data_IF_489513178744
#
_entry.id   IF_489513178744
#
_cell.length_a   1.000
_cell.length_b   1.000
_cell.length_c   1.000
_cell.angle_alpha   90.00
_cell.angle_beta   90.00
_cell.angle_gamma   90.00
#
_symmetry.space_group_name_H-M   'P 1'
#
loop_
_entity.id
_entity.type
_entity.pdbx_description
1 polymer ?
#
# COMPACT_ATOMS: atom_id res chain seq x y z
N UNK A 1 -10.80 -12.34 -0.84
CA UNK A 1 -9.83 -13.40 -0.30
C UNK A 1 -8.41 -13.04 -0.72
N UNK A 2 -7.94 -13.83 -1.58
CA UNK A 2 -6.66 -13.56 -2.54
C UNK A 2 -6.03 -12.05 -2.34
N UNK A 3 -6.85 -11.53 -3.12
CA UNK A 3 -6.48 -10.19 -3.69
C UNK A 3 -6.39 -9.21 -2.95
N UNK A 4 -7.71 -9.45 -1.69
CA UNK A 4 -7.44 -8.51 -0.56
C UNK A 4 -6.33 -8.27 0.63
N UNK A 5 -5.94 -9.82 0.61
CA UNK A 5 -4.63 -10.43 1.05
C UNK A 5 -3.61 -9.42 0.51
N UNK A 6 -3.72 -9.30 -0.67
CA UNK A 6 -2.19 -9.06 -1.96
C UNK A 6 -2.24 -7.73 -1.60
N UNK A 7 -3.34 -6.64 -1.26
CA UNK A 7 -3.68 -5.50 -1.49
C UNK A 7 -3.21 -5.33 -0.25
N UNK A 8 -3.32 -5.86 1.11
CA UNK A 8 -3.13 -5.20 2.49
C UNK A 8 -1.84 -5.64 2.33
N UNK A 9 -1.01 -6.81 2.05
CA UNK A 9 0.99 -6.50 1.61
C UNK A 9 1.27 -6.01 1.07
N UNK A 10 0.56 -5.45 -0.07
CA UNK A 10 1.60 -4.02 -0.23
C UNK A 10 1.54 -2.81 0.34
N UNK A 11 0.25 -2.63 0.74
CA UNK A 11 -0.36 -1.57 1.62
C UNK A 11 0.93 -1.41 2.97
N UNK A 12 0.92 -2.74 3.50
CA UNK A 12 1.67 -3.07 4.82
C UNK A 12 3.30 -2.61 4.17
N UNK A 13 3.53 -3.05 3.31
CA UNK A 13 5.02 -2.90 2.75
C UNK A 13 5.44 -1.71 1.86
N UNK A 14 4.28 -0.42 1.85
CA UNK A 14 4.71 0.88 1.42
C UNK A 14 4.79 1.90 2.76
N UNK A 15 3.49 1.45 3.76
CA UNK A 15 3.75 1.78 5.00
C UNK A 15 4.97 1.47 5.94
N UNK A 16 5.80 0.23 5.93
CA UNK A 16 6.63 -0.11 6.53
C UNK A 16 8.01 0.92 5.77
N UNK A 17 8.00 1.63 4.35
CA UNK A 17 9.18 1.95 3.76
C UNK A 17 8.59 3.33 4.44
N UNK A 18 7.37 4.12 4.46
CA UNK A 18 7.39 5.55 5.01
C UNK A 18 7.54 5.70 6.57
N UNK A 19 7.27 4.71 7.69
CA UNK A 19 7.92 4.47 8.55
C UNK A 19 9.55 4.19 9.00
N UNK A 20 10.39 3.56 8.08
CA UNK A 20 11.74 3.77 7.92
C UNK A 20 12.19 5.36 7.49
N UNK A 21 11.75 5.40 6.20
CA UNK A 21 11.89 7.05 6.34
C UNK A 21 11.53 8.29 7.21
N UNK A 22 10.34 7.73 8.33
CA UNK A 22 10.03 8.58 9.20
C UNK A 22 10.94 8.28 10.52
N UNK A 23 11.47 7.14 10.54
CA UNK A 23 12.83 6.86 11.74
C UNK A 23 13.79 7.64 11.22
N UNK A 24 14.36 7.51 10.24
CA UNK A 24 15.56 8.29 9.33
C UNK A 24 15.16 9.60 9.92
N UNK A 25 13.99 10.52 9.74
CA UNK A 25 14.14 11.67 10.31
C UNK A 25 13.94 12.06 11.29
N UNK A 26 13.85 11.26 12.43
CA UNK A 26 13.43 11.26 13.53
C UNK A 26 15.12 11.08 14.31
N UNK A 27 15.96 9.80 13.24
CA UNK A 27 17.11 10.09 13.87
C UNK A 27 18.17 10.89 13.26
N UNK A 28 18.21 12.07 13.04
CA UNK A 28 18.65 13.49 12.70
C UNK A 28 18.25 14.30 13.95
N UNK A 29 17.10 14.13 14.95
CA UNK A 29 17.19 15.09 15.97
C UNK A 29 17.71 14.58 17.68
N UNK A 30 18.45 13.82 17.41
CA UNK A 30 19.75 13.58 18.95
C UNK A 30 20.68 13.83 18.42
N UNK A 31 21.20 15.31 18.58
CA UNK A 31 22.92 15.88 18.93
C UNK A 31 22.72 16.62 19.68
N UNK A 32 23.32 16.73 20.87
CA UNK A 32 23.81 17.65 21.72
C UNK A 32 24.91 18.68 21.35
N UNK A 33 24.46 20.36 22.09
CA UNK A 33 26.09 21.58 21.53
C UNK A 33 27.00 21.34 22.33
N UNK A 34 28.01 22.00 22.04
CA UNK A 34 28.57 22.74 22.57
C UNK A 34 29.44 23.30 20.80
N UNK A 35 29.05 24.08 20.12
CA UNK A 35 29.50 25.08 19.17
C UNK A 35 31.08 24.94 18.56
N UNK A 36 31.57 24.60 19.85
CA UNK A 36 33.44 24.37 19.81
C UNK A 36 34.30 23.92 19.31
N UNK A 37 32.84 22.62 18.86
CA UNK A 37 33.42 20.87 18.10
C UNK A 37 33.22 21.01 16.97
N UNK A 38 32.07 22.12 15.94
CA UNK A 38 32.18 22.46 15.16
C UNK A 38 33.47 22.79 14.05
N UNK A 39 33.61 23.20 14.72
CA UNK A 39 35.06 24.12 13.55
C UNK A 39 35.75 22.57 12.84
N UNK A 40 36.85 22.08 13.63
CA UNK A 40 36.94 21.23 12.95
C UNK A 40 35.95 20.61 12.13
N UNK A 41 35.21 20.06 12.12
CA UNK A 41 34.27 19.61 10.80
C UNK A 41 33.79 20.44 10.28
N UNK A 42 33.96 21.58 10.00
CA UNK A 42 33.84 22.84 8.67
C UNK A 42 34.58 22.81 8.33
N UNK A 43 35.87 22.96 9.00
CA UNK A 43 37.38 23.29 8.42
C UNK A 43 37.58 21.48 7.57
N UNK A 44 37.30 20.07 8.18
CA UNK A 44 37.41 19.03 7.61
C UNK A 44 36.06 19.28 5.98
N UNK A 45 35.22 20.08 6.46
CA UNK A 45 34.22 19.86 5.06
C UNK A 45 34.67 20.83 4.21
N UNK A 46 35.19 21.97 4.49
CA UNK A 46 36.50 22.82 3.56
C UNK A 46 36.86 22.39 2.75
N UNK A 47 38.43 21.24 3.47
CA UNK A 47 39.17 20.46 3.03
C UNK A 47 38.39 19.90 1.73
N UNK A 48 37.31 19.14 1.85
CA UNK A 48 36.74 18.04 1.37
C UNK A 48 36.38 18.68 0.43
N UNK A 49 35.51 19.61 0.12
CA UNK A 49 34.99 20.42 -1.04
C UNK A 49 35.96 21.36 -2.40
N UNK A 50 37.26 21.83 -1.39
CA UNK A 50 38.36 22.38 -2.46
C UNK A 50 39.13 21.11 -3.10
N UNK A 51 38.93 19.85 -2.44
CA UNK A 51 39.38 18.83 -3.09
C UNK A 51 38.71 18.38 -4.06
N UNK A 52 37.49 17.88 -3.77
CA UNK A 52 36.35 17.96 -4.88
C UNK A 52 36.48 18.43 -6.48
N UNK A 53 36.41 19.74 -5.98
CA UNK A 53 36.66 21.05 -6.65
C UNK A 53 38.27 21.15 -7.76
N UNK A 54 39.31 20.48 -6.66
CA UNK A 54 40.29 20.47 -7.51
C UNK A 54 40.35 19.34 -8.47
N UNK A 55 39.88 18.33 -8.04
CA UNK A 55 39.33 16.60 -9.02
C UNK A 55 38.70 17.33 -10.33
N UNK A 56 37.41 17.78 -9.78
CA UNK A 56 36.78 18.56 -11.26
C UNK A 56 37.25 19.02 -12.07
N UNK A 57 38.23 20.42 -11.60
CA UNK A 57 39.28 21.44 -12.82
C UNK A 57 40.04 20.38 -13.11
N UNK A 58 40.39 18.96 -12.83
CA UNK A 58 42.18 18.65 -13.50
C UNK A 58 41.26 17.57 -14.49
N UNK A 59 39.85 17.30 -14.01
CA UNK A 59 39.16 16.88 -14.81
C UNK A 59 38.58 16.93 -16.28
N UNK A 60 38.14 18.20 -15.91
CA UNK A 60 37.73 19.27 -17.38
C UNK A 60 39.10 19.76 -18.02
N UNK A 61 40.10 20.03 -17.57
CA UNK A 61 41.00 20.18 -18.19
C UNK A 61 42.03 19.48 -18.76
N UNK A 62 42.00 18.22 -18.41
CA UNK A 62 42.11 16.54 -19.34
C UNK A 62 41.27 16.56 -20.20
N UNK A 63 40.01 16.97 -20.33
CA UNK A 63 38.86 16.76 -21.18
C UNK A 63 38.84 17.46 -21.83
N UNK A 64 39.28 18.57 -21.97
CA UNK A 64 39.55 19.76 -22.83
C UNK A 64 40.87 19.99 -24.05
N UNK A 65 41.65 19.02 -23.14
CA UNK A 65 43.17 18.74 -23.67
C UNK A 65 42.98 17.55 -24.40
N UNK A 66 41.89 16.75 -24.44
CA UNK A 66 41.67 15.24 -24.90
C UNK A 66 40.50 15.35 -26.20
N UNK A 67 39.67 16.55 -25.97
CA UNK A 67 38.79 17.04 -27.26
C UNK A 67 39.54 17.84 -28.22
N UNK A 68 40.27 18.85 -27.78
CA UNK A 68 41.27 19.49 -28.79
C UNK A 68 42.32 18.52 -29.41
N UNK A 69 42.71 17.61 -29.32
CA UNK A 69 43.78 16.73 -29.45
C UNK A 69 42.72 15.80 -30.35
N UNK A 70 41.55 15.44 -30.17
CA UNK A 70 40.42 14.70 -31.27
C UNK A 70 40.07 15.17 -32.26
N UNK A 71 39.53 16.52 -32.03
CA UNK A 71 38.96 17.76 -33.19
C UNK A 71 40.29 17.51 -33.74
N UNK A 72 42.16 18.52 -33.51
CA UNK A 72 43.35 17.79 -34.41
C UNK A 72 42.96 16.51 -35.46
N UNK A 73 42.89 15.72 -34.80
CA UNK A 73 42.68 14.41 -35.45
C UNK A 73 41.99 14.67 -36.29
N UNK A 74 40.74 15.18 -36.38
CA UNK A 74 39.59 14.76 -37.32
C UNK A 74 39.32 15.86 -38.02
N UNK A 75 40.30 16.64 -37.84
CA UNK A 75 41.03 17.65 -39.26
C UNK A 75 41.67 17.42 -39.95
N UNK A 76 42.75 16.81 -39.53
CA UNK A 76 44.00 16.37 -39.87
C UNK A 76 43.98 15.00 -41.07
N UNK A 77 43.12 13.96 -40.07
CA UNK A 77 43.52 13.02 -40.91
C UNK A 77 43.36 12.98 -42.31
N UNK A 78 44.11 11.85 -43.05
CA UNK A 78 44.20 11.51 -44.60
C UNK A 78 42.85 11.02 -44.83
N UNK A 79 41.88 11.46 -45.33
CA UNK A 79 40.48 10.34 -45.79
C UNK A 79 41.01 9.09 -46.48
N UNK A 80 41.67 9.00 -47.44
CA UNK A 80 42.33 8.68 -48.62
C UNK A 80 43.27 7.31 -47.77
N UNK A 81 43.85 7.08 -46.95
CA UNK A 81 44.26 6.24 -46.15
C UNK A 81 43.06 5.40 -45.50
N UNK A 82 43.42 3.79 -45.91
CA UNK A 82 42.32 2.73 -45.34
C UNK A 82 42.62 2.45 -44.10
N UNK A 83 43.00 3.40 -42.99
CA UNK A 83 42.63 2.47 -42.37
C UNK A 83 41.69 2.78 -41.31
N UNK A 84 41.23 2.07 -40.64
CA UNK A 84 39.44 1.68 -40.02
C UNK A 84 39.44 2.22 -38.88
N UNK A 85 40.43 1.89 -38.23
CA UNK A 85 40.29 2.21 -36.59
C UNK A 85 40.60 4.16 -36.89
N UNK A 86 41.20 4.58 -37.37
CA UNK A 86 41.27 5.98 -37.60
C UNK A 86 39.91 6.92 -38.06
N UNK A 87 39.11 5.89 -39.08
CA UNK A 87 37.66 6.15 -39.88
C UNK A 87 36.81 6.22 -38.70
N UNK A 88 37.10 5.15 -38.13
CA UNK A 88 35.81 4.88 -37.15
C UNK A 88 35.85 6.11 -36.13
N UNK A 89 37.44 6.13 -35.10
CA UNK A 89 37.55 7.10 -34.26
C UNK A 89 37.25 8.66 -34.37
N UNK A 90 37.34 9.12 -35.60
CA UNK A 90 36.80 10.04 -35.77
C UNK A 90 35.63 10.14 -36.04
N UNK A 91 34.77 9.83 -36.70
CA UNK A 91 33.74 9.39 -36.99
C UNK A 91 32.83 9.59 -35.48
N UNK A 92 33.49 8.68 -34.35
CA UNK A 92 32.79 8.66 -33.34
C UNK A 92 33.13 9.98 -32.43
N UNK A 93 34.11 9.98 -32.75
CA UNK A 93 34.31 11.55 -32.28
C UNK A 93 33.24 12.64 -32.63
N UNK A 94 33.16 12.89 -33.92
CA UNK A 94 32.46 14.20 -34.60
C UNK A 94 30.83 13.59 -34.03
N UNK A 95 30.17 12.28 -33.75
CA UNK A 95 28.96 12.25 -33.55
C UNK A 95 29.36 12.91 -32.13
N UNK A 96 30.29 12.60 -31.35
CA UNK A 96 30.21 12.67 -29.71
C UNK A 96 29.98 14.97 -29.54
N UNK A 97 30.61 15.02 -30.95
CA UNK A 97 31.25 16.93 -30.70
C UNK A 97 29.40 17.22 -31.26
N UNK A 98 28.69 16.69 -31.82
CA UNK A 98 27.53 17.28 -32.48
C UNK A 98 26.19 17.20 -31.52
N UNK A 99 26.53 16.19 -30.52
CA UNK A 99 25.13 15.99 -29.13
C UNK A 99 25.46 16.55 -28.19
N UNK A 100 27.06 16.87 -27.98
CA UNK A 100 27.61 17.60 -26.62
C UNK A 100 28.36 18.84 -26.52
N UNK A 101 28.02 20.01 -25.97
CA UNK A 101 29.08 21.40 -26.00
C UNK A 101 30.02 21.16 -25.60
N UNK A 102 31.23 21.39 -26.92
CA UNK A 102 32.71 20.88 -26.53
C UNK A 102 32.98 22.02 -25.14
N UNK A 103 33.90 21.77 -24.42
CA UNK A 103 34.36 22.63 -23.48
C UNK A 103 35.01 23.39 -23.66
N UNK A 104 34.67 24.45 -23.62
CA UNK A 104 35.40 26.06 -24.24
C UNK A 104 36.32 26.26 -22.97
N UNK A 105 37.40 27.26 -23.70
CA UNK A 105 38.70 27.25 -22.47
C UNK A 105 37.88 28.28 -21.10
N UNK A 106 36.90 29.29 -21.39
CA UNK A 106 36.30 29.69 -20.58
C UNK A 106 35.51 29.25 -19.08
N UNK A 107 35.04 28.05 -19.46
CA UNK A 107 34.44 27.13 -19.05
C UNK A 107 35.42 26.64 -17.39
N UNK A 108 36.67 26.45 -18.31
CA UNK A 108 37.62 25.95 -17.42
C UNK A 108 38.43 26.75 -16.65
N UNK A 109 38.58 28.24 -17.16
CA UNK A 109 38.76 29.52 -16.51
C UNK A 109 37.97 29.94 -15.31
N UNK A 110 36.67 29.63 -16.09
CA UNK A 110 35.30 29.90 -14.52
C UNK A 110 35.47 28.85 -13.24
N UNK A 111 36.26 27.64 -13.30
CA UNK A 111 36.76 27.05 -12.46
C UNK A 111 37.95 27.04 -11.79
N UNK A 112 38.44 27.81 -12.46
CA UNK A 112 40.27 28.13 -12.33
C UNK A 112 40.24 29.68 -10.97
N UNK A 113 39.13 30.17 -11.01
CA UNK A 113 39.19 31.34 -9.64
C UNK A 113 38.25 30.25 -8.81
N UNK A 114 38.62 30.60 -7.41
CA UNK A 114 37.44 30.55 -6.86
C UNK A 114 37.07 31.36 -6.87
N UNK A 115 35.51 31.16 -7.07
CA UNK A 115 34.97 32.69 -7.59
C UNK A 115 34.90 33.22 -6.07
N UNK A 116 35.04 34.83 -5.83
CA UNK A 116 35.27 35.19 -5.07
C UNK A 116 33.91 35.35 -3.92
N UNK A 117 32.77 35.06 -5.22
CA UNK A 117 31.76 34.74 -4.35
C UNK A 117 31.80 33.52 -3.58
N UNK A 118 32.38 32.20 -3.63
CA UNK A 118 32.74 31.37 -3.05
C UNK A 118 33.38 31.69 -1.53
N UNK A 119 34.44 32.38 -1.62
CA UNK A 119 35.26 32.82 -0.32
C UNK A 119 34.25 33.86 0.04
N UNK A 120 33.42 34.09 -0.50
CA UNK A 120 32.08 35.33 0.60
C UNK A 120 31.68 34.75 0.54
N UNK A 121 30.74 33.38 0.29
CA UNK A 121 29.96 32.92 0.32
C UNK A 121 30.48 32.27 2.18
N UNK A 122 31.73 31.67 1.95
CA UNK A 122 32.32 30.93 3.36
C UNK A 122 32.57 32.33 4.50
N UNK A 123 32.67 33.38 4.13
CA UNK A 123 32.80 34.33 4.72
C UNK A 123 31.49 35.39 5.77
N UNK A 124 30.90 35.08 4.75
CA UNK A 124 29.38 34.98 4.90
C UNK A 124 29.00 34.27 6.27
N UNK A 125 29.20 32.92 5.85
CA UNK A 125 28.70 32.06 7.13
C UNK A 125 29.56 32.31 8.27
N UNK A 126 30.73 32.13 7.91
CA UNK A 126 31.57 32.01 9.01
C UNK A 126 31.21 33.61 10.41
N UNK A 127 31.40 34.61 9.86
CA UNK A 127 30.90 35.60 10.64
C UNK A 127 29.33 35.93 11.00
N UNK A 128 28.64 34.74 10.34
CA UNK A 128 27.23 34.39 10.74
C UNK A 128 26.70 33.50 11.77
N UNK A 129 28.00 32.90 12.05
CA UNK A 129 27.75 31.78 13.00
C UNK A 129 28.69 32.63 14.22
N UNK A 130 29.68 33.32 13.77
CA UNK A 130 30.01 34.49 14.87
C UNK A 130 28.99 35.34 15.49
N UNK A 131 27.95 35.79 14.65
CA UNK A 131 27.09 36.45 15.40
C UNK A 131 25.77 35.72 16.00
N UNK A 132 26.34 34.44 16.26
CA UNK A 132 24.96 33.79 17.20
C UNK A 132 25.32 34.10 18.33
N UNK A 133 25.00 35.39 19.45
CA UNK A 133 25.53 35.74 20.83
C UNK A 133 24.54 34.58 21.73
N UNK A 134 25.40 34.02 22.03
CA UNK A 134 24.25 33.03 23.33
C UNK A 134 24.20 34.57 24.66
N UNK A 135 23.13 34.48 24.72
CA UNK A 135 22.69 35.63 26.04
C UNK A 135 22.26 34.96 26.75
N UNK A 136 23.49 35.17 27.97
CA UNK A 136 23.56 34.56 29.04
C UNK A 136 22.82 35.76 29.92
N UNK A 137 21.82 36.19 30.19
CA UNK A 137 20.67 36.63 30.83
C UNK A 137 20.26 35.73 32.12
N UNK A 138 20.82 35.68 33.53
CA UNK A 138 20.44 34.55 34.21
C UNK A 138 19.38 34.60 34.47
N UNK A 139 18.14 34.21 34.30
CA UNK A 139 17.37 33.93 35.39
C UNK A 139 16.90 31.96 35.67
N UNK A 140 17.07 31.74 36.37
CA UNK A 140 16.76 30.34 36.79
C UNK A 140 15.60 29.85 36.59
N UNK A 141 15.20 29.39 35.20
CA UNK A 141 13.97 28.77 35.12
C UNK A 141 13.99 27.95 33.60
N UNK A 142 13.67 27.08 33.34
CA UNK A 142 13.89 26.00 31.61
C UNK A 142 14.84 26.47 30.90
N UNK A 143 16.21 24.83 30.92
CA UNK A 143 17.50 24.85 30.44
C UNK A 143 16.47 24.63 28.78
N UNK A 144 15.25 24.29 28.34
CA UNK A 144 14.91 23.71 27.30
C UNK A 144 14.64 24.76 26.10
N UNK A 145 14.18 25.61 26.58
CA UNK A 145 14.35 27.04 25.76
C UNK A 145 15.09 27.83 25.19
N UNK A 146 16.45 27.93 25.66
CA UNK A 146 17.24 28.48 24.75
C UNK A 146 18.01 27.66 23.77
N UNK A 147 17.97 26.51 24.16
CA UNK A 147 18.96 25.34 23.14
C UNK A 147 18.45 24.88 21.53
N UNK A 148 17.01 25.17 22.06
CA UNK A 148 16.45 25.46 20.43
C UNK A 148 16.14 26.49 19.68
N UNK A 149 16.83 27.50 20.32
CA UNK A 149 16.85 28.82 19.32
C UNK A 149 17.58 28.91 18.94
N UNK A 150 19.26 28.27 19.81
CA UNK A 150 20.26 28.46 18.45
C UNK A 150 20.50 27.78 17.94
N UNK A 151 19.97 26.30 18.16
CA UNK A 151 19.79 25.23 16.78
C UNK A 151 18.97 25.55 15.52
N UNK A 152 17.92 26.35 16.11
CA UNK A 152 16.73 27.10 14.71
C UNK A 152 17.32 27.76 14.32
N UNK A 153 18.35 29.01 14.82
CA UNK A 153 19.48 29.97 13.95
C UNK A 153 19.98 29.30 13.15
N UNK A 154 21.16 28.32 14.05
CA UNK A 154 21.96 27.66 13.51
C UNK A 154 21.39 27.13 12.00
N UNK A 155 20.50 26.00 12.00
CA UNK A 155 19.61 25.30 11.22
C UNK A 155 19.19 26.46 10.00
N UNK A 156 18.79 27.29 10.09
CA UNK A 156 18.50 28.52 9.35
C UNK A 156 19.72 29.29 8.57
N UNK A 157 20.47 29.89 9.16
CA UNK A 157 22.05 29.65 8.32
C UNK A 157 22.88 29.06 7.75
N UNK A 158 22.77 27.80 8.35
CA UNK A 158 23.21 26.99 7.14
C UNK A 158 22.22 26.34 6.09
N UNK A 159 21.15 26.15 6.21
CA UNK A 159 19.93 26.21 4.82
C UNK A 159 20.49 27.53 3.91
N UNK A 160 20.13 28.67 4.54
CA UNK A 160 20.98 29.43 3.36
C UNK A 160 22.39 29.36 3.00
N UNK A 161 23.03 28.94 3.68
CA UNK A 161 24.23 28.90 2.80
C UNK A 161 23.90 27.58 2.01
N UNK A 162 23.50 26.49 1.88
CA UNK A 162 23.52 25.77 1.01
C UNK A 162 22.59 25.76 0.19
N UNK A 163 21.77 26.55 -0.08
CA UNK A 163 20.74 27.31 -0.90
C UNK A 163 21.91 28.12 -1.71
N UNK A 164 22.42 29.25 -1.01
CA UNK A 164 23.67 30.15 -2.36
C UNK A 164 24.59 29.35 -2.30
N UNK A 165 25.20 28.08 -1.99
CA UNK A 165 26.59 27.07 -2.31
C UNK A 165 26.06 26.67 -3.57
N UNK A 166 24.64 25.69 -3.84
CA UNK A 166 23.92 25.15 -4.65
C UNK A 166 22.99 25.50 -5.63
N UNK A 167 23.43 27.16 -6.35
CA UNK A 167 22.67 27.69 -6.99
C UNK A 167 23.78 28.08 -8.26
N UNK A 168 23.72 27.00 -8.80
CA UNK A 168 23.13 26.92 -10.08
C UNK A 168 22.08 26.37 -10.55
N UNK A 169 21.60 26.76 -12.61
CA UNK A 169 19.99 26.79 -12.58
C UNK A 169 19.36 25.49 -12.17
N UNK A 170 18.20 25.80 -11.92
CA UNK A 170 17.38 25.03 -11.59
C UNK A 170 17.32 23.75 -12.14
N UNK A 171 17.80 22.50 -11.51
CA UNK A 171 17.46 21.46 -11.73
C UNK A 171 16.08 21.03 -10.59
N UNK A 172 15.09 20.56 -11.50
CA UNK A 172 13.99 20.49 -11.14
C UNK A 172 14.08 19.80 -9.55
N UNK A 173 13.95 20.01 -8.34
CA UNK A 173 13.80 19.38 -7.24
C UNK A 173 13.08 17.94 -7.58
N UNK A 174 13.49 17.06 -6.65
CA UNK A 174 13.32 15.93 -6.54
C UNK A 174 12.07 16.49 -5.15
N UNK A 175 10.37 16.26 -5.12
CA UNK A 175 9.90 16.34 -4.07
C UNK A 175 10.37 16.09 -2.85
N UNK A 176 10.97 17.14 -1.93
CA UNK A 176 10.52 16.41 -0.27
C UNK A 176 9.40 16.84 -0.14
N UNK A 177 8.82 15.68 0.61
CA UNK A 177 7.48 15.41 1.76
C UNK A 177 7.93 16.18 2.65
N UNK A 178 7.29 17.34 3.21
CA UNK A 178 7.63 17.69 4.27
C UNK A 178 6.87 16.76 5.18
N UNK A 179 7.24 16.72 7.17
CA UNK A 179 6.88 16.10 7.70
C UNK A 179 5.33 15.34 7.90
N UNK A 180 4.76 17.03 8.15
CA UNK A 180 2.81 16.20 7.76
C UNK A 180 2.61 16.13 7.02
N UNK A 181 3.05 15.98 5.93
CA UNK A 181 2.33 15.58 4.26
C UNK A 181 2.49 13.79 4.42
N UNK A 182 4.22 13.35 5.24
CA UNK A 182 4.26 12.08 5.59
C UNK A 182 3.44 11.44 6.29
N UNK A 183 3.12 12.41 7.13
CA UNK A 183 2.35 11.97 8.42
C UNK A 183 0.85 11.67 8.25
N UNK A 184 0.44 12.34 7.08
CA UNK A 184 -1.27 12.31 7.03
C UNK A 184 -1.29 11.49 5.83
N UNK A 185 -0.21 10.76 4.79
CA UNK A 185 -0.08 9.36 4.00
C UNK A 185 0.34 8.28 4.96
N UNK A 186 0.91 8.49 6.17
CA UNK A 186 0.74 7.63 6.85
C UNK A 186 -0.94 6.89 7.61
N UNK A 187 -1.48 8.01 8.27
CA UNK A 187 -2.47 8.12 8.72
C UNK A 187 -3.76 7.52 7.24
N UNK A 188 -3.44 8.10 6.46
CA UNK A 188 -4.27 7.50 5.34
C UNK A 188 -4.27 6.38 5.23
N UNK A 189 -2.82 5.67 4.70
CA UNK A 189 -2.72 4.25 4.96
C UNK A 189 -3.10 3.39 5.72
N UNK A 190 -2.84 3.79 7.37
CA UNK A 190 -3.50 3.01 8.09
C UNK A 190 -4.95 2.96 7.94
N UNK A 191 -5.72 4.05 7.57
CA UNK A 191 -7.04 3.82 7.85
C UNK A 191 -7.63 2.76 6.76
N UNK A 192 -6.54 2.98 5.42
CA UNK A 192 -7.09 1.77 4.22
C UNK A 192 -7.15 0.66 4.35
N UNK A 193 -5.58 0.32 5.58
CA UNK A 193 -6.00 -1.26 6.18
C UNK A 193 -6.45 -1.46 7.00
N UNK A 194 -7.01 -0.42 7.69
CA UNK A 194 -8.22 -1.02 8.76
C UNK A 194 -9.43 -0.96 8.32
N UNK A 195 -9.95 -0.56 6.94
CA UNK A 195 -10.83 -0.69 6.29
C UNK A 195 -10.61 -2.23 5.37
N UNK A 196 -9.68 -2.60 4.82
CA UNK A 196 -9.42 -3.92 4.29
C UNK A 196 -9.63 -4.89 5.03
N UNK A 197 -9.05 -4.58 6.08
CA UNK A 197 -8.90 -5.44 7.36
C UNK A 197 -10.90 -6.29 7.89
N UNK A 198 -11.28 -5.41 7.79
CA UNK A 198 -12.87 -5.30 8.19
C UNK A 198 -13.32 -6.11 7.31
N UNK A 199 -13.28 -5.22 6.30
CA UNK A 199 -13.77 -6.44 4.99
C UNK A 199 -13.39 -7.98 4.71
N UNK A 200 -12.39 -8.03 5.12
CA UNK A 200 -11.97 -9.33 4.79
C UNK A 200 -12.10 -10.00 6.32
N UNK A 201 -12.38 -9.39 7.38
CA UNK A 201 -13.01 -10.03 8.55
C UNK A 201 -14.84 -10.70 8.22
N UNK A 202 -15.31 -9.87 7.93
CA UNK A 202 -16.63 -9.99 7.44
C UNK A 202 -16.70 -11.38 6.47
N UNK A 203 -16.00 -10.88 5.26
CA UNK A 203 -16.01 -12.11 4.50
C UNK A 203 -15.28 -13.50 4.94
N UNK A 204 -14.51 -13.44 5.85
CA UNK A 204 -14.03 -14.70 6.34
C UNK A 204 -15.40 -15.70 7.12
N UNK A 205 -15.57 -14.48 7.96
CA UNK A 205 -16.84 -15.04 8.59
C UNK A 205 -17.68 -15.55 7.82
N UNK A 206 -18.81 -14.74 6.61
CA UNK A 206 -19.81 -15.12 5.55
C UNK A 206 -19.24 -16.72 4.79
N UNK A 207 -17.95 -16.75 4.51
CA UNK A 207 -17.29 -18.26 3.88
C UNK A 207 -17.24 -19.44 5.30
N UNK A 208 -17.11 -18.85 6.50
CA UNK A 208 -17.11 -20.09 7.77
C UNK A 208 -18.79 -20.29 8.41
N UNK A 209 -19.89 -19.41 7.71
CA UNK A 209 -20.75 -19.38 8.27
C UNK A 209 -21.79 -20.76 8.27
N UNK A 210 -21.60 -21.22 9.48
CA UNK A 210 -22.72 -22.46 9.39
C UNK A 210 -23.88 -22.63 8.80
N UNK A 211 -24.54 -21.72 8.46
CA UNK A 211 -25.58 -21.46 7.70
C UNK A 211 -25.75 -21.80 6.22
N UNK A 212 -24.65 -22.25 5.48
CA UNK A 212 -24.23 -22.77 4.34
C UNK A 212 -24.05 -24.23 3.89
N UNK A 213 -23.64 -24.78 5.40
CA UNK A 213 -23.40 -26.50 5.53
C UNK A 213 -21.77 -26.85 5.20
N UNK A 214 -21.96 -27.79 5.02
CA UNK A 214 -20.63 -28.37 4.80
C UNK A 214 -20.15 -27.77 3.17
N UNK A 215 -18.92 -27.93 3.38
CA UNK A 215 -18.51 -27.14 1.86
C UNK A 215 -19.08 -25.91 0.95
N UNK A 216 -20.33 -25.55 2.23
CA UNK A 216 -21.17 -24.21 1.48
C UNK A 216 -22.18 -24.65 0.90
N UNK A 217 -22.58 -25.89 0.19
CA UNK A 217 -23.25 -26.39 -0.76
C UNK A 217 -24.59 -25.54 -0.47
N UNK A 218 -25.31 -24.59 0.81
CA UNK A 218 -26.75 -24.17 0.61
C UNK A 218 -26.34 -22.71 -0.27
N UNK A 219 -24.96 -22.62 -0.40
CA UNK A 219 -24.63 -20.80 -0.72
C UNK A 219 -25.59 -20.28 -2.12
N UNK A 220 -25.55 -20.87 -3.03
CA UNK A 220 -26.54 -21.03 -4.60
C UNK A 220 -28.00 -20.81 -3.51
N UNK A 221 -28.34 -21.14 -2.62
CA UNK A 221 -29.91 -21.14 -1.99
C UNK A 221 -30.33 -20.03 -1.30
N UNK A 222 -29.22 -19.09 -0.81
CA UNK A 222 -29.16 -18.14 -0.31
C UNK A 222 -30.06 -17.16 -0.18
N UNK A 223 -31.34 -16.83 0.72
CA UNK A 223 -32.10 -15.94 0.16
C UNK A 223 -33.71 -16.82 -0.68
N UNK A 224 -33.11 -18.16 -0.88
CA UNK A 224 -34.24 -19.14 -1.81
C UNK A 224 -35.22 -18.93 -0.54
N UNK A 225 -36.49 -19.48 -0.92
CA UNK A 225 -37.58 -19.27 0.41
C UNK A 225 -39.37 -19.70 -0.74
N UNK A 226 -39.64 -21.28 0.18
CA UNK A 226 -40.72 -21.48 -0.56
C UNK A 226 -41.78 -20.81 0.57
N UNK A 227 -42.92 -21.09 -0.25
CA UNK A 227 -44.20 -20.57 0.43
C UNK A 227 -45.54 -21.66 0.00
N UNK A 228 -45.93 -22.24 0.56
CA UNK A 228 -46.89 -23.41 0.25
C UNK A 228 -47.93 -23.49 1.51
N UNK A 229 -49.09 -23.91 0.92
CA UNK A 229 -50.33 -23.70 1.95
C UNK A 229 -50.58 -25.48 2.21
N UNK A 230 -50.94 -25.60 3.47
CA UNK A 230 -50.30 -26.81 3.80
C UNK A 230 -52.14 -26.70 5.36
N UNK A 231 -52.74 -27.61 4.72
CA UNK A 231 -54.35 -27.40 6.10
C UNK A 231 -54.23 -25.96 6.26
N UNK A 232 -54.33 -25.40 7.47
CA UNK A 232 -55.19 -24.23 7.34
C UNK A 232 -53.88 -22.89 7.61
N UNK A 233 -52.17 -23.47 7.23
CA UNK A 233 -51.78 -22.38 6.96
C UNK A 233 -50.67 -22.25 6.30
N UNK A 234 -49.98 -21.16 5.54
CA UNK A 234 -49.14 -21.26 4.73
C UNK A 234 -47.61 -20.65 5.40
N UNK A 235 -46.99 -22.02 5.21
CA UNK A 235 -45.46 -22.19 5.45
C UNK A 235 -44.67 -21.51 4.50
N UNK A 236 -43.70 -20.57 4.92
CA UNK A 236 -42.73 -20.05 4.38
C UNK A 236 -41.10 -20.48 4.86
N UNK A 237 -40.80 -20.96 4.13
CA UNK A 237 -39.47 -22.00 4.22
C UNK A 237 -38.36 -21.53 3.89
N UNK A 238 -37.56 -20.79 4.19
CA UNK A 238 -35.86 -20.82 3.38
C UNK A 238 -34.76 -21.33 3.79
N UNK A 239 -34.42 -21.49 3.21
CA UNK A 239 -32.72 -22.85 3.15
C UNK A 239 -31.77 -22.69 4.15
N UNK A 240 -31.71 -21.33 3.98
CA UNK A 240 -30.67 -20.74 4.69
C UNK A 240 -31.08 -19.78 5.57
N UNK A 241 -32.23 -19.52 5.77
CA UNK A 241 -32.99 -18.64 6.58
C UNK A 241 -33.72 -18.91 8.05
N UNK A 242 -35.30 -18.14 7.75
CA UNK A 242 -35.91 -19.11 8.66
C UNK A 242 -37.11 -19.85 8.40
N UNK A 243 -38.00 -20.31 8.89
CA UNK A 243 -39.36 -21.18 8.51
C UNK A 243 -40.36 -20.16 9.33
N UNK A 244 -41.41 -19.83 8.85
CA UNK A 244 -42.74 -19.18 9.50
C UNK A 244 -44.04 -19.55 9.10
N UNK A 245 -44.65 -19.80 9.73
CA UNK A 245 -45.85 -19.97 9.58
C UNK A 245 -46.59 -18.38 9.59
N UNK A 246 -47.75 -18.59 8.82
CA UNK A 246 -48.37 -17.61 8.49
C UNK A 246 -49.62 -18.25 8.30
N UNK A 247 -50.53 -17.51 9.54
CA UNK A 247 -52.03 -17.67 9.81
C UNK A 247 -52.77 -16.58 9.88
N UNK A 248 -53.90 -16.07 9.64
CA UNK A 248 -54.84 -15.55 9.89
C UNK A 248 -54.14 -14.09 10.10
N UNK A 249 -53.65 -13.99 9.14
CA UNK A 249 -52.25 -12.34 8.61
C UNK A 249 -51.30 -12.48 9.76
N UNK A 250 -51.29 -13.53 10.49
CA UNK A 250 -50.24 -13.05 11.53
C UNK A 250 -48.73 -14.36 11.71
N UNK A 251 -47.55 -13.97 11.37
CA UNK A 251 -46.63 -14.82 10.91
C UNK A 251 -45.90 -15.08 12.00
N UNK A 252 -45.41 -16.47 12.67
CA UNK A 252 -45.05 -16.97 13.97
C UNK A 252 -43.69 -17.96 13.16
N UNK A 253 -42.80 -17.44 13.67
CA UNK A 253 -41.59 -17.74 13.45
C UNK A 253 -41.57 -19.19 14.24
N UNK A 254 -40.92 -20.45 12.83
CA UNK A 254 -41.20 -21.21 14.30
C UNK A 254 -39.65 -21.92 14.37
N UNK A 255 -38.61 -21.47 13.27
CA UNK A 255 -37.32 -21.41 13.84
C UNK A 255 -36.18 -21.09 12.73
N UNK A 256 -34.72 -20.49 12.80
CA UNK A 256 -34.09 -19.63 12.30
C UNK A 256 -33.11 -21.29 11.84
N UNK A 257 -32.23 -20.93 11.07
CA UNK A 257 -31.39 -22.34 10.48
C UNK A 257 -30.23 -22.40 11.20
N UNK A 258 -30.08 -23.56 12.28
CA UNK A 258 -29.10 -23.44 13.16
C UNK A 258 -27.51 -23.93 12.30
N UNK A 259 -27.88 -25.53 11.78
CA UNK A 259 -26.64 -26.35 10.89
C UNK A 259 -27.57 -27.50 10.15
N UNK A 260 -26.91 -27.53 8.72
CA UNK A 260 -27.19 -28.48 7.70
C UNK A 260 -26.34 -30.16 7.64
N UNK A 261 -26.92 -31.23 8.51
CA UNK A 261 -25.61 -32.50 8.34
C UNK A 261 -26.70 -33.28 6.84
N UNK A 262 -25.21 -33.56 5.89
CA UNK A 262 -25.22 -34.30 4.34
C UNK A 262 -25.56 -35.61 4.69
N UNK A 263 -26.56 -36.08 4.40
CA UNK A 263 -26.53 -38.02 4.53
C UNK A 263 -25.93 -38.76 3.59
N UNK A 264 -25.55 -39.85 4.19
CA UNK A 264 -24.83 -41.02 2.67
C UNK A 264 -25.84 -40.59 1.63
N UNK A 265 -26.91 -40.94 1.36
CA UNK A 265 -27.75 -40.82 -0.01
C UNK A 265 -27.89 -39.41 -0.28
N UNK A 266 -27.00 -38.63 0.17
CA UNK A 266 -26.74 -37.02 -0.30
C UNK A 266 -28.62 -36.06 -0.23
N UNK A 267 -29.04 -36.52 0.70
CA UNK A 267 -30.20 -35.97 1.63
C UNK A 267 -29.69 -34.82 2.57
N UNK A 268 -30.15 -33.80 2.28
CA UNK A 268 -29.99 -33.12 3.69
C UNK A 268 -30.77 -32.87 4.53
N UNK A 269 -30.51 -32.84 5.97
CA UNK A 269 -31.05 -32.44 7.25
C UNK A 269 -30.51 -31.59 7.51
N UNK A 270 -31.46 -30.23 7.56
CA UNK A 270 -31.71 -29.01 8.29
C UNK A 270 -32.33 -28.47 9.30
N UNK A 271 -31.80 -27.72 10.01
CA UNK A 271 -32.15 -28.12 11.70
C UNK A 271 -32.69 -26.59 11.77
N UNK A 272 -33.60 -26.07 12.20
CA UNK A 272 -34.17 -24.78 12.51
C UNK A 272 -34.64 -24.55 13.59
N UNK A 273 -34.01 -23.99 14.34
CA UNK A 273 -34.11 -23.37 16.52
C UNK A 273 -34.73 -22.42 16.66
N UNK A 274 -34.03 -21.37 17.51
CA UNK A 274 -34.82 -20.49 18.45
C UNK A 274 -36.36 -19.83 17.70
N UNK A 275 -36.88 -20.69 17.44
CA UNK A 275 -38.30 -19.96 16.99
C UNK A 275 -39.04 -19.18 18.17
N UNK A 276 -40.23 -18.72 17.84
CA UNK A 276 -41.35 -18.06 18.99
C UNK A 276 -41.46 -19.06 19.98
N UNK A 277 -41.65 -18.67 21.17
CA UNK A 277 -42.29 -19.14 22.66
C UNK A 277 -43.60 -20.35 22.24
N UNK A 278 -43.79 -21.25 22.37
CA UNK A 278 -45.13 -21.99 22.42
C UNK A 278 -46.11 -21.65 23.37
N UNK A 279 -47.35 -21.84 23.32
CA UNK A 279 -47.92 -21.58 24.86
C UNK A 279 -48.06 -22.82 25.74
N UNK A 280 -47.76 -23.08 26.66
CA UNK A 280 -47.52 -23.90 27.07
C UNK A 280 -46.82 -25.12 26.64
N UNK A 281 -45.45 -24.87 25.72
CA UNK A 281 -44.33 -26.17 25.14
C UNK A 281 -43.30 -25.00 25.22
N UNK A 282 -42.24 -25.82 24.51
CA UNK A 282 -40.98 -25.77 24.44
C UNK A 282 -40.89 -24.61 23.40
N UNK A 283 -39.62 -23.98 23.18
CA UNK A 283 -39.24 -23.16 21.92
C UNK A 283 -39.59 -23.66 20.90
N UNK A 284 -40.42 -23.04 20.02
CA UNK A 284 -40.47 -23.61 18.36
C UNK A 284 -39.23 -23.93 17.81
N UNK A 285 -39.53 -25.68 17.17
CA UNK A 285 -37.89 -25.54 16.49
C UNK A 285 -38.89 -26.92 15.40
N UNK A 286 -37.70 -26.59 14.23
CA UNK A 286 -38.19 -27.78 13.18
C UNK A 286 -36.64 -28.48 12.74
N UNK A 287 -37.11 -29.61 12.05
CA UNK A 287 -35.93 -30.72 11.51
C UNK A 287 -36.84 -30.59 9.86
N UNK A 288 -35.95 -30.34 8.76
CA UNK A 288 -36.74 -30.28 7.55
C UNK A 288 -35.55 -31.32 6.78
N UNK A 289 -36.25 -32.67 6.04
CA UNK A 289 -35.74 -33.07 5.11
C UNK A 289 -35.29 -33.09 4.16
N UNK A 290 -34.65 -32.61 3.55
CA UNK A 290 -34.44 -32.25 1.90
C UNK A 290 -34.16 -33.32 0.98
N UNK A 291 -35.13 -34.24 0.38
CA UNK A 291 -34.88 -35.14 -0.86
C UNK A 291 -34.64 -34.68 -2.16
N UNK A 292 -33.75 -35.03 -2.89
CA UNK A 292 -33.59 -35.09 -4.63
C UNK A 292 -34.77 -34.91 -5.10
N UNK A 293 -35.39 -33.80 -5.74
CA UNK A 293 -36.16 -33.32 -6.99
C UNK A 293 -36.18 -32.96 -7.81
N UNK A 294 -36.93 -32.77 -8.98
CA UNK A 294 -36.42 -31.73 -10.04
C UNK A 294 -37.20 -30.48 -9.74
N UNK A 295 -37.77 -30.14 -9.33
CA UNK A 295 -38.37 -28.60 -8.65
C UNK A 295 -38.29 -28.62 -6.77
N UNK A 296 -38.03 -27.37 -6.26
CA UNK A 296 -38.17 -26.58 -5.06
C UNK A 296 -39.66 -27.03 -5.04
N UNK A 297 -40.21 -27.81 -3.95
CA UNK A 297 -41.24 -27.65 -3.30
C UNK A 297 -41.14 -28.35 -2.11
N UNK A 298 -42.30 -27.86 -1.17
CA UNK A 298 -42.58 -28.48 0.23
C UNK A 298 -43.70 -29.55 -0.11
N UNK A 299 -42.95 -30.99 0.04
CA UNK A 299 -44.01 -32.37 -0.04
C UNK A 299 -45.45 -32.37 1.13
N UNK A 300 -44.38 -31.72 2.43
CA UNK A 300 -45.56 -32.01 3.37
C UNK A 300 -44.97 -31.57 4.67
N UNK A 301 -45.59 -31.41 5.75
CA UNK A 301 -45.25 -30.92 6.92
C UNK A 301 -46.31 -31.64 8.40
N UNK A 302 -45.54 -31.98 9.27
CA UNK A 302 -46.26 -32.25 10.48
C UNK A 302 -45.57 -31.46 11.80
N UNK A 303 -46.66 -32.18 12.83
CA UNK A 303 -46.06 -31.87 14.14
C UNK A 303 -46.14 -32.92 15.03
N UNK A 304 -44.85 -33.64 14.83
CA UNK A 304 -44.92 -35.03 15.77
C UNK A 304 -45.37 -34.90 16.95
N UNK A 305 -44.24 -33.57 17.80
CA UNK A 305 -44.55 -33.52 19.24
C UNK A 305 -44.71 -32.03 19.16
N UNK A 306 -45.23 -31.41 20.39
CA UNK A 306 -46.11 -30.05 20.72
C UNK A 306 -44.48 -28.81 20.53
N UNK A 307 -45.18 -28.19 19.41
CA UNK A 307 -44.19 -27.03 19.07
C UNK A 307 -42.87 -27.20 18.26
N UNK A 308 -42.97 -28.72 18.37
CA UNK A 308 -41.94 -29.37 16.97
C UNK A 308 -42.14 -30.01 15.40
N UNK A 309 -41.40 -29.20 14.81
CA UNK A 309 -42.45 -29.36 13.07
C UNK A 309 -41.48 -30.33 12.57
N UNK A 310 -41.74 -30.99 11.38
CA UNK A 310 -41.17 -31.76 9.90
C UNK A 310 -41.49 -31.38 9.04
N UNK A 311 -40.52 -31.29 8.15
CA UNK A 311 -40.53 -30.82 6.78
C UNK A 311 -40.17 -31.86 6.01
N UNK A 312 -40.77 -32.03 5.17
CA UNK A 312 -40.40 -32.98 3.77
C UNK A 312 -40.56 -32.29 2.58
N UNK A 313 -39.31 -31.66 2.19
CA UNK A 313 -38.81 -30.65 0.98
C UNK A 313 -38.24 -31.80 -0.14
N UNK A 314 -38.51 -31.13 -1.21
CA UNK A 314 -37.69 -31.93 -2.62
C UNK A 314 -37.01 -31.05 -3.28
N UNK A 315 -35.78 -31.10 -3.77
CA UNK A 315 -34.93 -29.72 -3.72
C UNK A 315 -33.87 -30.51 -5.38
N UNK A 316 -33.39 -29.92 -6.33
CA UNK A 316 -32.34 -30.31 -7.09
C UNK A 316 -31.14 -30.27 -6.34
N UNK A 317 -30.88 -29.54 -5.47
CA UNK A 317 -29.66 -29.58 -4.57
C UNK A 317 -29.31 -30.78 -3.57
N UNK A 318 -30.64 -31.34 -3.09
CA UNK A 318 -30.41 -32.79 -2.76
C UNK A 318 -29.76 -33.97 -4.01
N UNK A 319 -29.71 -33.73 -4.85
CA UNK A 319 -29.48 -34.64 -6.03
C UNK A 319 -27.92 -34.63 -6.17
N UNK A 320 -27.17 -35.82 -6.71
CA UNK A 320 -25.81 -36.35 -6.32
C UNK A 320 -25.78 -35.21 -8.22
N UNK A 321 -24.42 -34.86 -8.26
CA UNK A 321 -23.97 -34.46 -9.44
C UNK A 321 -23.45 -35.53 -10.43
N UNK A 322 -24.11 -35.46 -11.61
CA UNK A 322 -24.24 -36.75 -12.47
C UNK A 322 -22.85 -36.20 -13.04
N UNK A 323 -22.21 -37.41 -13.30
CA UNK A 323 -20.49 -37.33 -13.66
C UNK A 323 -20.88 -36.29 -14.87
N UNK A 324 -19.77 -35.20 -15.33
CA UNK A 324 -19.88 -35.03 -17.12
C UNK A 324 -19.43 -36.11 -17.74
N UNK A 325 -18.55 -37.02 -17.59
CA UNK A 325 -18.91 -38.43 -18.76
C UNK A 325 -19.84 -38.73 -19.61
N UNK A 326 -21.45 -38.51 -18.57
CA UNK A 326 -22.61 -39.00 -19.08
C UNK A 326 -23.10 -38.19 -20.16
N UNK A 327 -22.63 -36.55 -20.44
CA UNK A 327 -23.20 -35.66 -21.19
C UNK A 327 -22.83 -35.91 -22.63
N UNK A 328 -22.33 -36.77 -22.91
CA UNK A 328 -22.20 -37.12 -24.37
C UNK A 328 -22.87 -38.31 -25.00
N UNK A 329 -23.93 -38.54 -25.15
CA UNK A 329 -24.52 -39.14 -26.49
C UNK A 329 -25.91 -38.94 -26.17
N UNK A 330 -26.90 -38.38 -27.04
CA UNK A 330 -28.14 -39.14 -27.60
C UNK A 330 -28.21 -37.57 -28.73
N UNK A 331 -27.62 -37.74 -29.83
CA UNK A 331 -28.38 -36.72 -30.58
C UNK A 331 -27.91 -37.52 -31.74
N UNK A 332 -28.21 -38.15 -32.77
CA UNK A 332 -28.09 -38.84 -33.78
C UNK A 332 -29.44 -39.08 -34.15
#
# INVERSE_FOLDING_TARGET
MRVIKHKIKAIKFDLEGLVEHREETEIEEEVQTPLEQLDPQLNSAKKFVESQRNELRQSYERLAILEALLDDLAKNYNPNFNDPVVKAAVQDFQNYASNNQVVEEETVLSLSNPSEEFNRIIEEFESGLNSIEVGTSAQEDSAETTECSIRKAFNQKFENFIEKLIASPKREKPQKYTRGKLDSEIEEKEKEIAKLEKERSELEYDLTDPKYGPDGILRSYNGHCLTKKIGDYDYKFCFTGSVNQIGAGQSVLIGSMDKVEVQEDHSLKIFFEHGARCWNGPIRKAVAHVECGAKDDILFTSEPEKCEYFFKVVSPIACKEIPNSKLKKDEL
#
